data_IF_678819032830
#
_entry.id   IF_678819032830
#
_cell.length_a   1.000
_cell.length_b   1.000
_cell.length_c   1.000
_cell.angle_alpha   90.00
_cell.angle_beta   90.00
_cell.angle_gamma   90.00
#
_symmetry.space_group_name_H-M   'P 1'
#
loop_
_entity.id
_entity.type
_entity.pdbx_description
1 polymer ?
#
# COMPACT_ATOMS: atom_id res chain seq x y z
N UNK A 1 15.22 6.26 4.66
CA UNK A 1 15.23 6.15 2.51
C UNK A 1 14.33 7.31 2.03
N UNK A 2 12.72 7.76 2.30
CA UNK A 2 11.82 8.96 1.55
C UNK A 2 12.83 10.18 1.83
N UNK A 3 13.90 10.66 3.15
CA UNK A 3 14.40 11.52 3.24
C UNK A 3 15.57 11.66 2.12
N UNK A 4 16.12 10.67 2.02
CA UNK A 4 16.84 10.59 0.86
C UNK A 4 16.72 11.08 -0.59
N UNK A 5 15.50 10.31 -0.76
CA UNK A 5 15.02 10.42 -1.98
C UNK A 5 14.55 11.93 -2.39
N UNK A 6 14.05 12.65 -0.92
CA UNK A 6 13.77 13.85 -1.75
C UNK A 6 14.39 15.06 -1.74
N UNK A 7 16.01 14.81 -0.86
CA UNK A 7 16.71 15.70 -1.14
C UNK A 7 17.51 15.42 -1.96
N UNK A 8 17.79 14.11 -2.92
CA UNK A 8 18.62 13.90 -4.25
C UNK A 8 17.31 13.94 -4.87
N UNK A 9 16.03 14.24 -5.15
CA UNK A 9 15.48 14.59 -6.43
C UNK A 9 15.44 13.15 -7.18
N UNK A 10 15.41 12.14 -6.44
CA UNK A 10 15.32 11.11 -7.49
C UNK A 10 13.84 10.17 -7.71
N UNK A 11 12.81 11.33 -7.49
CA UNK A 11 11.77 11.18 -8.33
C UNK A 11 11.62 10.61 -9.75
N UNK A 12 12.64 10.60 -10.52
CA UNK A 12 12.23 10.96 -11.72
C UNK A 12 12.75 8.94 -11.99
N UNK A 13 13.82 8.59 -11.16
CA UNK A 13 14.15 6.94 -10.58
C UNK A 13 13.49 6.13 -10.27
N UNK A 14 12.65 6.56 -9.33
CA UNK A 14 11.53 5.79 -8.44
C UNK A 14 10.26 5.90 -9.55
N UNK A 15 10.11 6.49 -10.74
CA UNK A 15 9.31 6.69 -11.84
C UNK A 15 7.82 6.84 -11.51
N UNK A 16 7.81 7.84 -10.36
CA UNK A 16 6.86 9.14 -10.14
C UNK A 16 6.36 10.32 -11.10
N UNK A 17 5.30 9.92 -11.47
CA UNK A 17 4.99 11.19 -12.67
C UNK A 17 5.15 12.04 -12.27
N UNK A 18 6.05 13.07 -12.79
CA UNK A 18 6.36 14.41 -13.16
C UNK A 18 4.87 15.60 -12.30
N UNK A 19 3.92 15.46 -12.66
CA UNK A 19 3.03 16.82 -12.27
C UNK A 19 2.28 16.03 -10.40
N UNK A 20 3.10 14.95 -9.95
CA UNK A 20 2.77 14.43 -8.59
C UNK A 20 4.09 15.15 -7.89
N UNK A 21 5.10 15.21 -8.26
CA UNK A 21 6.20 15.93 -7.65
C UNK A 21 6.28 17.11 -6.06
N UNK A 22 5.14 17.88 -6.71
CA UNK A 22 4.83 18.94 -6.05
C UNK A 22 4.04 18.89 -4.92
N UNK A 23 2.87 17.97 -5.20
CA UNK A 23 2.02 17.48 -4.02
C UNK A 23 2.69 16.60 -3.39
N UNK A 24 4.02 15.97 -3.65
CA UNK A 24 4.72 14.90 -2.54
C UNK A 24 5.60 15.67 -1.50
N UNK A 25 6.06 16.56 -2.85
CA UNK A 25 7.02 17.34 -1.61
C UNK A 25 6.43 17.97 -0.38
N UNK A 26 5.16 18.64 -1.05
CA UNK A 26 4.27 19.51 0.24
C UNK A 26 3.47 18.67 1.28
N UNK A 27 3.18 17.34 0.75
CA UNK A 27 2.54 16.36 2.04
C UNK A 27 3.69 15.94 2.85
N UNK A 28 5.20 15.71 2.51
CA UNK A 28 6.58 15.29 2.86
C UNK A 28 6.88 16.30 3.93
N UNK A 29 6.22 18.06 3.73
CA UNK A 29 6.99 18.61 4.43
C UNK A 29 5.92 19.13 5.57
N UNK A 30 4.95 18.57 5.30
CA UNK A 30 3.60 19.09 6.03
C UNK A 30 2.90 17.90 7.28
N UNK A 31 3.22 17.76 8.21
CA UNK A 31 2.84 16.63 9.11
C UNK A 31 1.85 16.16 9.24
N UNK A 32 0.72 17.10 8.74
CA UNK A 32 -1.03 17.02 8.68
C UNK A 32 -1.31 15.89 7.78
N UNK A 33 -0.28 16.10 6.70
CA UNK A 33 -0.87 14.90 5.50
C UNK A 33 -0.10 13.63 6.23
N UNK A 34 -0.54 13.04 7.59
CA UNK A 34 0.15 12.00 8.08
C UNK A 34 -0.34 10.42 6.95
N UNK A 35 0.71 9.68 7.00
CA UNK A 35 0.56 8.32 6.31
C UNK A 35 -0.43 7.83 7.26
N UNK A 36 -1.23 6.68 6.66
CA UNK A 36 -2.55 6.18 7.16
C UNK A 36 -1.85 4.48 7.62
N UNK A 37 -1.81 3.79 6.87
CA UNK A 37 -0.98 2.63 6.84
C UNK A 37 -0.60 1.97 6.10
N UNK A 38 0.33 1.27 5.90
CA UNK A 38 0.94 0.18 4.73
C UNK A 38 1.18 -1.47 5.22
N UNK A 39 1.43 -1.96 4.61
CA UNK A 39 1.71 -3.40 4.01
C UNK A 39 3.32 -3.77 3.73
N UNK A 40 3.97 -4.49 4.68
CA UNK A 40 5.44 -4.73 4.00
C UNK A 40 5.37 -6.27 3.84
N UNK A 41 5.73 -6.86 2.72
CA UNK A 41 5.48 -8.25 2.17
C UNK A 41 7.04 -8.10 2.56
N UNK A 42 6.91 -9.94 3.38
CA UNK A 42 8.26 -10.40 3.46
C UNK A 42 8.33 -11.86 3.19
N UNK A 43 9.50 -12.24 2.94
CA UNK A 43 9.86 -13.57 2.82
C UNK A 43 10.26 -14.22 4.26
N UNK A 44 10.30 -15.42 4.57
CA UNK A 44 11.00 -15.87 5.95
C UNK A 44 11.29 -17.26 5.19
N UNK A 45 12.16 -17.71 6.25
CA UNK A 45 12.95 -19.13 6.31
C UNK A 45 13.38 -19.38 7.02
N UNK A 46 12.27 -20.46 8.20
CA UNK A 46 12.08 -21.12 9.24
C UNK A 46 12.76 -21.80 10.17
N UNK A 47 13.86 -22.19 8.98
CA UNK A 47 14.66 -23.37 9.41
C UNK A 47 15.86 -22.42 10.23
N UNK A 48 16.13 -20.99 8.84
CA UNK A 48 17.63 -20.21 9.05
C UNK A 48 17.18 -19.44 10.09
N UNK A 49 15.80 -19.18 10.49
CA UNK A 49 14.97 -17.64 11.11
C UNK A 49 15.73 -16.62 10.64
N UNK A 50 15.34 -16.56 8.99
CA UNK A 50 15.83 -15.38 8.25
C UNK A 50 14.26 -14.47 7.85
N UNK A 51 14.32 -13.79 7.73
CA UNK A 51 13.85 -12.47 7.68
C UNK A 51 14.10 -11.43 6.59
N UNK A 52 13.25 -11.44 5.29
CA UNK A 52 13.72 -10.40 3.85
C UNK A 52 12.51 -9.53 3.86
N UNK A 53 12.49 -8.00 3.45
CA UNK A 53 11.94 -7.46 2.57
C UNK A 53 11.92 -7.53 1.10
N UNK A 54 10.46 -8.14 0.68
CA UNK A 54 10.32 -7.96 -0.53
C UNK A 54 9.82 -7.23 -1.46
N UNK A 55 9.04 -6.53 -0.72
CA UNK A 55 7.76 -5.46 -1.23
C UNK A 55 7.54 -4.33 -0.51
N UNK A 56 7.07 -2.82 -0.25
CA UNK A 56 6.68 -2.17 0.76
C UNK A 56 5.50 -1.51 -0.59
N UNK A 57 4.11 -1.97 0.88
CA UNK A 57 2.57 -1.41 0.17
C UNK A 57 2.17 -0.34 1.07
N UNK A 58 2.86 0.84 0.13
CA UNK A 58 2.48 1.78 1.05
C UNK A 58 1.19 3.52 0.71
N UNK A 59 0.65 2.65 -0.48
CA UNK A 59 -0.79 3.56 -0.91
C UNK A 59 -1.79 3.21 -0.73
N UNK A 60 -2.12 1.63 -1.20
CA UNK A 60 -3.25 1.18 -1.33
C UNK A 60 -3.24 0.01 -1.48
N UNK A 61 -2.40 -0.65 0.25
CA UNK A 61 -2.78 -1.63 0.45
C UNK A 61 -3.53 -2.58 0.91
N UNK A 62 -4.07 -4.27 0.42
CA UNK A 62 -5.23 -4.53 0.62
C UNK A 62 -5.18 -5.83 1.23
N UNK A 63 -5.97 -7.11 1.79
CA UNK A 63 -6.16 -7.85 2.82
C UNK A 63 -6.42 -7.25 3.84
N UNK A 64 -7.28 -6.48 4.08
CA UNK A 64 -7.30 -5.66 5.59
C UNK A 64 -8.26 -6.21 6.11
N UNK A 65 -9.67 -6.90 5.34
CA UNK A 65 -10.72 -7.75 6.15
C UNK A 65 -9.88 -9.20 6.50
N UNK A 66 -9.59 -9.53 5.68
CA UNK A 66 -9.10 -11.12 5.70
C UNK A 66 -7.94 -11.30 7.03
N UNK A 67 -7.05 -9.91 7.11
CA UNK A 67 -6.36 -9.61 8.33
C UNK A 67 -6.75 -9.31 9.68
N UNK A 68 -7.50 -8.41 9.61
CA UNK A 68 -8.85 -7.77 10.64
C UNK A 68 -9.40 -8.57 11.47
N UNK A 69 -10.40 -9.56 10.61
CA UNK A 69 -11.50 -9.77 10.86
C UNK A 69 -11.71 -10.90 10.82
N UNK A 70 -11.38 -11.93 9.61
CA UNK A 70 -11.48 -13.38 9.02
C UNK A 70 -10.51 -13.96 9.84
N UNK A 71 -9.10 -14.05 9.77
CA UNK A 71 -8.47 -14.95 10.59
C UNK A 71 -8.88 -14.53 11.99
N UNK A 72 -9.12 -13.76 13.24
CA UNK A 72 -9.38 -13.34 14.28
C UNK A 72 -10.88 -14.42 14.38
N UNK A 73 -12.01 -14.40 13.47
CA UNK A 73 -13.30 -14.88 13.43
C UNK A 73 -13.04 -16.54 13.02
N UNK A 74 -12.06 -17.06 12.77
CA UNK A 74 -11.35 -18.20 12.31
C UNK A 74 -11.12 -18.96 13.62
N UNK A 75 -10.32 -18.54 14.60
CA UNK A 75 -9.41 -18.41 15.17
C UNK A 75 -10.44 -19.02 16.41
N UNK A 76 -11.48 -18.03 16.44
CA UNK A 76 -12.83 -18.25 17.47
C UNK A 76 -13.73 -19.35 17.30
N UNK A 77 -13.66 -19.92 15.81
CA UNK A 77 -14.43 -20.76 15.71
C UNK A 77 -14.01 -21.94 15.52
N UNK A 78 -13.11 -22.04 16.04
CA UNK A 78 -12.28 -23.40 15.57
C UNK A 78 -12.22 -23.21 17.72
N UNK A 79 -12.25 -22.13 18.37
CA UNK A 79 -12.18 -22.87 19.88
C UNK A 79 -10.97 -22.67 20.44
N UNK A 80 -10.06 -21.91 19.63
CA UNK A 80 -9.02 -21.44 19.81
C UNK A 80 -8.81 -19.85 20.99
N UNK A 81 -8.03 -19.59 21.75
CA UNK A 81 -7.42 -18.42 21.78
C UNK A 81 -7.22 -17.24 21.31
N UNK A 82 -8.79 -16.33 21.25
CA UNK A 82 -8.55 -15.08 20.69
C UNK A 82 -7.15 -14.09 20.58
N UNK A 83 -5.82 -13.89 21.62
CA UNK A 83 -4.87 -13.64 21.90
C UNK A 83 -3.89 -14.55 21.04
N UNK A 84 -4.14 -15.08 20.40
CA UNK A 84 -2.79 -16.07 19.65
C UNK A 84 -2.80 -15.29 18.15
N UNK A 85 -3.20 -14.07 18.29
CA UNK A 85 -2.64 -14.03 16.69
C UNK A 85 -2.08 -12.14 17.01
N UNK A 86 -1.23 -12.19 16.51
CA UNK A 86 -0.39 -10.58 16.35
C UNK A 86 -1.33 -10.15 15.20
N UNK A 87 -2.45 -9.57 15.86
CA UNK A 87 -3.56 -8.84 15.40
C UNK A 87 -3.82 -7.71 15.81
N UNK A 88 -3.61 -6.19 16.20
CA UNK A 88 -4.41 -5.02 16.36
C UNK A 88 -4.43 -4.38 15.86
N UNK A 89 -4.92 -4.79 14.50
CA UNK A 89 -5.10 -3.88 13.16
C UNK A 89 -5.77 -2.73 13.35
N UNK A 90 -7.10 -3.52 13.72
CA UNK A 90 -8.31 -2.46 13.89
C UNK A 90 -8.06 -1.21 14.91
N UNK A 91 -7.68 -1.75 16.19
CA UNK A 91 -7.04 -0.59 17.35
C UNK A 91 -5.68 0.57 16.84
N UNK A 92 -5.31 -0.18 16.02
CA UNK A 92 -4.20 0.80 15.65
C UNK A 92 -4.65 1.71 14.31
N UNK A 93 -5.50 1.03 13.85
CA UNK A 93 -6.33 2.06 12.70
C UNK A 93 -7.23 2.96 13.50
N UNK A 94 -8.16 2.58 14.46
CA UNK A 94 -8.88 3.74 15.37
C UNK A 94 -7.95 4.32 15.75
N UNK A 95 -6.77 4.58 16.51
CA UNK A 95 -6.15 5.37 16.86
C UNK A 95 -5.65 6.21 15.76
N UNK A 96 -5.35 5.57 14.88
CA UNK A 96 -4.55 6.54 13.79
C UNK A 96 -5.32 7.70 13.16
N UNK A 97 -6.47 7.11 12.86
CA UNK A 97 -7.78 8.20 12.41
C UNK A 97 -8.09 9.07 13.55
N UNK A 98 -8.18 8.74 14.88
CA UNK A 98 -8.29 9.73 15.93
C UNK A 98 -6.90 10.91 16.04
N UNK A 99 -5.55 10.69 15.77
CA UNK A 99 -4.29 11.22 15.82
C UNK A 99 -4.49 11.86 14.27
N UNK A 100 -4.70 11.88 13.47
CA UNK A 100 -5.33 12.67 11.87
C UNK A 100 -6.18 13.54 11.80
N UNK A 101 -6.97 13.61 12.53
CA UNK A 101 -8.09 14.02 13.31
C UNK A 101 -7.53 15.49 13.99
N UNK A 102 -7.14 15.32 15.05
CA UNK A 102 -6.00 15.74 15.75
C UNK A 102 -5.33 16.87 15.13
N UNK A 103 -4.23 16.20 14.30
CA UNK A 103 -3.46 17.38 13.45
C UNK A 103 -4.00 18.19 12.60
N UNK A 104 -5.33 17.91 12.51
CA UNK A 104 -6.45 18.47 11.75
C UNK A 104 -7.75 19.05 12.09
N UNK A 105 -7.65 19.58 13.36
CA UNK A 105 -8.80 19.45 14.08
C UNK A 105 -9.26 21.14 13.65
N UNK A 106 -8.80 22.21 12.74
CA UNK A 106 -9.59 23.24 11.69
C UNK A 106 -10.15 23.04 10.58
N UNK A 107 -10.56 21.48 10.12
CA UNK A 107 -11.32 21.13 9.46
C UNK A 107 -12.26 20.44 10.07
N UNK A 108 -13.11 20.05 9.49
CA UNK A 108 -14.49 18.91 9.62
C UNK A 108 -14.49 17.99 9.37
N UNK A 109 -14.53 16.81 10.36
CA UNK A 109 -14.34 15.61 10.61
C UNK A 109 -15.21 15.05 9.64
N UNK A 110 -14.84 14.99 8.47
CA UNK A 110 -15.86 14.39 7.38
C UNK A 110 -14.54 13.83 6.02
N UNK A 111 -15.23 12.29 6.10
CA UNK A 111 -14.36 11.19 5.29
C UNK A 111 -15.25 10.87 3.96
N UNK A 112 -14.77 11.21 2.88
CA UNK A 112 -15.07 10.30 1.68
C UNK A 112 -14.74 9.12 1.52
N UNK A 113 -14.80 8.03 1.10
CA UNK A 113 -14.07 6.27 0.77
C UNK A 113 -14.53 6.47 -0.51
N UNK A 114 -13.49 6.37 -1.90
CA UNK A 114 -13.57 5.85 -3.01
C UNK A 114 -12.70 4.67 -3.22
N UNK A 115 -13.65 4.14 -4.15
CA UNK A 115 -13.05 2.88 -4.97
C UNK A 115 -13.36 2.91 -6.36
N UNK A 116 -13.05 2.46 -7.72
CA UNK A 116 -13.31 1.67 -8.42
C UNK A 116 -14.42 1.25 -8.61
N UNK A 117 -15.77 1.00 -9.63
CA UNK A 117 -16.67 0.51 -9.31
C UNK A 117 -15.86 -0.98 -10.71
N UNK A 118 -16.93 -1.99 -9.70
CA UNK A 118 -16.29 -3.37 -9.95
C UNK A 118 -15.63 -4.04 -9.95
N UNK A 119 -14.88 -3.76 -8.52
CA UNK A 119 -14.13 -4.49 -7.63
C UNK A 119 -14.63 -4.33 -6.27
N UNK A 120 -15.35 -5.76 -5.88
CA UNK A 120 -15.89 -5.95 -4.79
C UNK A 120 -14.80 -6.07 -3.88
N UNK A 121 -14.16 -6.55 -4.09
CA UNK A 121 -12.67 -7.04 -2.50
C UNK A 121 -12.51 -5.47 -2.49
N UNK A 122 -12.47 -4.82 -3.50
CA UNK A 122 -11.76 -2.97 -3.01
C UNK A 122 -12.60 -2.25 -1.99
N UNK A 123 -14.19 -2.72 -2.23
CA UNK A 123 -15.17 -2.11 -1.20
C UNK A 123 -14.88 -2.63 -0.06
N UNK A 124 -14.91 -4.01 0.38
CA UNK A 124 -14.65 -4.86 1.73
C UNK A 124 -13.60 -4.24 1.87
N UNK A 125 -12.59 -3.88 1.36
CA UNK A 125 -11.30 -3.63 2.20
C UNK A 125 -11.48 -2.20 2.76
N UNK A 126 -11.92 -1.43 1.93
CA UNK A 126 -12.63 0.00 2.34
C UNK A 126 -13.31 0.24 3.38
N UNK A 127 -14.48 -0.46 3.61
CA UNK A 127 -15.51 -1.28 4.58
C UNK A 127 -14.94 -1.29 5.71
N UNK A 128 -13.50 -1.93 6.20
CA UNK A 128 -12.51 -1.95 7.32
C UNK A 128 -12.39 -0.61 7.61
N UNK A 129 -11.51 0.46 6.95
CA UNK A 129 -11.17 1.35 7.12
C UNK A 129 -12.70 2.41 7.70
N UNK A 130 -13.56 2.79 6.94
CA UNK A 130 -15.08 2.94 7.11
C UNK A 130 -15.07 3.02 8.28
N UNK A 131 -15.29 1.81 9.00
CA UNK A 131 -15.68 1.22 10.39
C UNK A 131 -14.52 2.31 11.62
N UNK A 132 -13.49 1.78 11.32
CA UNK A 132 -12.45 2.19 12.14
C UNK A 132 -12.14 3.95 12.10
N UNK A 133 -12.84 4.56 10.65
CA UNK A 133 -12.98 5.99 10.80
C UNK A 133 -14.17 6.46 11.56
N UNK A 134 -15.29 6.01 11.79
CA UNK A 134 -16.48 5.79 12.52
C UNK A 134 -15.70 5.99 14.05
N UNK A 135 -15.36 5.01 14.17
CA UNK A 135 -15.54 4.95 15.94
C UNK A 135 -14.09 5.89 16.17
N UNK A 136 -13.37 6.71 15.64
CA UNK A 136 -12.51 7.88 15.68
C UNK A 136 -12.83 9.19 15.53
N UNK A 137 -14.38 8.80 15.04
CA UNK A 137 -15.27 10.01 15.57
C UNK A 137 -15.11 11.07 14.27
N UNK A 138 -15.37 10.25 13.08
CA UNK A 138 -15.72 11.26 11.80
C UNK A 138 -17.00 10.80 11.20
N UNK A 139 -17.10 11.87 10.54
CA UNK A 139 -18.87 11.50 9.33
C UNK A 139 -18.52 10.59 7.93
N UNK A 140 -18.85 9.87 7.99
CA UNK A 140 -17.78 8.90 6.91
C UNK A 140 -19.25 8.81 6.02
N UNK A 141 -18.84 8.65 4.63
CA UNK A 141 -19.87 8.94 3.43
C UNK A 141 -18.86 7.32 2.25
N UNK A 142 -19.20 6.53 1.36
CA UNK A 142 -18.52 6.03 0.06
C UNK A 142 -19.94 6.37 -0.87
N UNK A 143 -18.46 6.59 -2.01
CA UNK A 143 -18.70 7.11 -3.15
C UNK A 143 -18.08 5.97 -4.16
N UNK A 144 -18.05 5.36 -5.51
CA UNK A 144 -16.94 4.80 -6.46
C UNK A 144 -16.75 6.80 -7.04
N UNK A 145 -15.43 6.52 -7.78
CA UNK A 145 -15.03 7.77 -8.20
C UNK A 145 -15.63 8.44 -9.10
N UNK A 146 -16.06 7.88 -9.43
CA UNK A 146 -17.22 8.82 -10.86
C UNK A 146 -18.43 9.14 -10.69
N UNK A 147 -18.56 9.15 -9.43
CA UNK A 147 -19.36 9.96 -8.30
C UNK A 147 -19.20 10.96 -7.79
N UNK A 148 -17.82 11.04 -7.42
CA UNK A 148 -16.89 11.86 -6.86
C UNK A 148 -16.98 12.97 -7.72
N UNK A 149 -17.42 14.89 -7.02
CA UNK A 149 -17.27 15.76 -7.78
C UNK A 149 -15.34 16.45 -7.25
N UNK A 150 -14.77 17.22 -7.81
CA UNK A 150 -14.17 17.61 -7.56
C UNK A 150 -13.64 19.35 -8.19
N UNK A 151 -13.84 20.34 -6.90
CA UNK A 151 -13.53 21.69 -7.46
C UNK A 151 -12.52 22.32 -7.11
N UNK A 152 -11.48 22.79 -7.94
CA UNK A 152 -10.53 23.44 -7.50
C UNK A 152 -9.97 24.88 -6.36
N UNK A 153 -11.76 25.21 -6.61
CA UNK A 153 -11.56 26.26 -5.68
C UNK A 153 -12.38 25.83 -4.50
N UNK A 154 -13.29 24.91 -4.69
CA UNK A 154 -14.57 24.71 -3.24
C UNK A 154 -14.25 23.59 -2.23
N UNK A 155 -13.50 22.20 -2.91
CA UNK A 155 -13.06 21.06 -2.27
C UNK A 155 -13.50 20.06 -3.58
N UNK A 156 -13.60 18.86 -2.66
CA UNK A 156 -14.58 17.90 -2.73
C UNK A 156 -15.88 17.13 -2.37
N UNK A 157 -16.55 16.86 -3.08
CA UNK A 157 -18.24 17.04 -3.12
C UNK A 157 -18.73 15.75 -3.39
N UNK A 158 -19.59 15.22 -2.74
CA UNK A 158 -20.72 13.70 -3.43
C UNK A 158 -21.90 14.12 -3.88
N UNK A 159 -22.50 13.97 -4.43
CA UNK A 159 -24.27 14.09 -4.78
C UNK A 159 -25.11 13.48 -3.97
N UNK A 160 -26.15 13.96 -3.70
CA UNK A 160 -26.79 13.42 -2.23
C UNK A 160 -28.28 13.46 -3.33
N UNK A 161 -28.43 11.91 -3.87
CA UNK A 161 -29.98 11.77 -4.34
C UNK A 161 -30.82 12.08 -3.82
N UNK A 162 -31.26 12.05 -2.61
CA UNK A 162 -31.99 12.26 -2.08
C UNK A 162 -32.61 13.63 -1.42
N UNK A 163 -31.64 14.53 -1.84
CA UNK A 163 -31.92 15.94 -1.42
C UNK A 163 -31.09 16.77 -2.38
N UNK A 164 -30.94 16.57 -3.60
CA UNK A 164 -30.29 16.61 -4.84
C UNK A 164 -29.43 18.14 -4.89
N UNK A 165 -28.27 17.92 -3.64
CA UNK A 165 -27.80 18.44 -3.17
C UNK A 165 -26.22 17.97 -2.85
N UNK A 166 -24.96 18.99 -2.79
CA UNK A 166 -23.81 18.39 -2.72
C UNK A 166 -23.51 18.45 -1.32
N UNK A 167 -22.65 17.45 -1.23
CA UNK A 167 -22.03 16.73 0.07
C UNK A 167 -20.41 16.98 0.13
N UNK A 168 -19.97 18.21 0.85
CA UNK A 168 -18.44 18.29 0.82
C UNK A 168 -18.06 17.31 2.14
N UNK A 169 -16.74 17.28 1.87
CA UNK A 169 -15.87 16.65 2.55
C UNK A 169 -14.51 16.95 2.65
N UNK A 170 -14.29 17.43 3.40
CA UNK A 170 -12.41 17.82 4.15
C UNK A 170 -11.22 16.39 3.94
N UNK A 171 -12.10 15.53 4.09
CA UNK A 171 -10.81 14.32 4.03
C UNK A 171 -11.48 13.32 2.94
N UNK A 172 -10.31 12.62 2.20
CA UNK A 172 -11.00 12.08 1.11
C UNK A 172 -9.64 10.49 1.28
N UNK A 173 -10.50 9.38 1.31
CA UNK A 173 -9.20 8.30 1.78
C UNK A 173 -9.51 7.70 -0.11
N UNK A 174 -8.40 7.03 -0.78
CA UNK A 174 -8.40 6.72 -2.11
C UNK A 174 -7.91 4.90 -2.10
N UNK A 175 -8.99 4.51 -2.57
CA UNK A 175 -8.02 2.68 -2.88
C UNK A 175 -8.11 2.80 -4.26
N UNK A 176 -7.23 4.02 -4.63
CA UNK A 176 -7.29 4.50 -6.36
C UNK A 176 -5.57 4.90 -6.50
N UNK A 177 -4.80 3.91 -7.35
CA UNK A 177 -3.46 3.88 -7.22
C UNK A 177 -3.19 5.86 -7.46
N UNK A 178 -1.86 6.75 -6.59
CA UNK A 178 -1.60 7.71 -6.82
C UNK A 178 -0.68 7.33 -8.56
N UNK A 179 0.03 6.54 -8.84
CA UNK A 179 0.32 6.58 -9.82
C UNK A 179 -0.61 6.66 -11.22
N UNK A 180 -1.59 5.95 -10.87
CA UNK A 180 -2.80 6.20 -12.00
C UNK A 180 -2.95 7.68 -12.19
N UNK A 181 -3.48 8.40 -11.35
CA UNK A 181 -4.39 9.34 -11.39
C UNK A 181 -2.91 10.17 -11.85
N UNK A 182 -1.47 9.92 -11.53
CA UNK A 182 -0.92 10.88 -12.12
C UNK A 182 -0.34 10.67 -14.00
N UNK A 183 -0.46 9.21 -14.27
CA UNK A 183 -0.10 8.94 -15.40
C UNK A 183 -2.01 9.54 -16.55
N UNK A 184 -2.80 8.98 -15.55
CA UNK A 184 -3.88 8.64 -16.76
C UNK A 184 -5.32 10.28 -16.13
N UNK A 185 -5.11 10.41 -15.43
CA UNK A 185 -6.17 11.60 -14.49
C UNK A 185 -4.82 13.18 -14.53
N UNK A 186 -4.52 13.77 -15.30
CA UNK A 186 -3.70 14.78 -15.14
C UNK A 186 -4.09 16.21 -14.75
N UNK A 187 -5.75 16.54 -15.02
CA UNK A 187 -6.65 17.58 -14.38
C UNK A 187 -6.54 16.89 -13.11
N UNK A 188 -7.23 16.06 -12.66
CA UNK A 188 -7.62 15.81 -11.17
C UNK A 188 -6.06 16.02 -10.57
N UNK A 189 -4.77 15.19 -11.12
CA UNK A 189 -4.04 15.15 -10.06
C UNK A 189 -3.52 16.99 -9.92
N UNK A 190 -3.83 17.97 -10.65
CA UNK A 190 -4.14 19.62 -10.53
C UNK A 190 -5.02 20.02 -10.08
N UNK A 191 -5.90 19.07 -9.79
CA UNK A 191 -6.61 20.20 -8.70
C UNK A 191 -6.54 19.47 -7.74
N UNK A 192 -6.30 18.29 -7.19
CA UNK A 192 -5.84 17.89 -5.97
C UNK A 192 -4.46 18.59 -5.38
N UNK A 193 -3.79 18.42 -5.78
CA UNK A 193 -2.53 19.76 -5.63
C UNK A 193 -2.94 20.96 -4.74
N UNK A 194 -3.75 21.26 -5.69
CA UNK A 194 -4.34 23.21 -5.86
C UNK A 194 -5.06 23.10 -4.12
N UNK A 195 -6.00 21.65 -4.16
CA UNK A 195 -7.32 21.56 -3.16
C UNK A 195 -5.74 21.55 -1.70
N UNK A 196 -5.26 20.15 -1.69
CA UNK A 196 -4.12 19.98 -0.95
C UNK A 196 -3.14 20.94 -0.24
N UNK A 197 -2.72 21.86 -1.10
CA UNK A 197 -1.63 22.98 -0.59
C UNK A 197 -3.15 24.26 -0.51
N UNK A 198 -3.89 24.19 -0.50
CA UNK A 198 -5.25 25.39 0.36
C UNK A 198 -5.65 24.62 1.23
N UNK A 199 -5.42 24.13 2.00
CA UNK A 199 -5.87 22.85 3.02
C UNK A 199 -7.19 23.06 2.68
N UNK A 200 -8.26 22.17 1.84
CA UNK A 200 -9.14 22.03 1.72
C UNK A 200 -9.50 20.85 1.67
N UNK A 201 -8.11 19.86 1.47
CA UNK A 201 -8.67 18.15 1.22
C UNK A 201 -7.37 17.98 2.22
N UNK A 202 -7.67 16.99 2.87
CA UNK A 202 -6.35 16.07 3.17
C UNK A 202 -6.72 14.49 2.33
N UNK A 203 -5.69 14.19 2.02
CA UNK A 203 -5.98 12.46 1.04
C UNK A 203 -5.28 11.65 1.91
N UNK A 204 -5.79 10.73 1.90
CA UNK A 204 -5.24 9.06 2.70
C UNK A 204 -5.23 8.48 2.10
N UNK A 205 -4.20 6.89 1.69
CA UNK A 205 -2.90 7.99 2.03
C UNK A 205 -2.31 8.37 1.06
N UNK A 206 -1.41 10.29 1.67
CA UNK A 206 -0.83 11.16 1.24
C UNK A 206 0.19 10.94 0.17
N UNK A 207 -0.24 11.66 -1.09
CA UNK A 207 1.24 11.59 -2.21
C UNK A 207 2.57 11.12 -2.02
N UNK A 208 2.83 11.28 -1.15
CA UNK A 208 4.42 10.87 -0.79
C UNK A 208 4.78 9.87 -0.21
N UNK A 209 3.65 8.79 -0.14
CA UNK A 209 3.27 7.57 0.02
C UNK A 209 3.99 6.54 -1.07
N UNK A 210 3.47 7.37 -2.47
CA UNK A 210 4.75 7.47 -3.78
C UNK A 210 6.05 6.54 -3.35
N UNK A 211 6.42 7.48 -2.53
CA UNK A 211 7.78 7.11 -2.43
C UNK A 211 8.49 5.78 -1.58
N UNK A 212 7.28 5.17 -1.24
CA UNK A 212 7.43 3.49 -0.51
C UNK A 212 6.63 2.90 -1.13
N UNK A 213 5.64 3.22 -1.98
CA UNK A 213 5.31 2.63 -2.89
C UNK A 213 6.23 2.07 -4.14
N UNK A 214 6.91 2.92 -4.74
CA UNK A 214 7.70 2.12 -5.82
C UNK A 214 8.83 1.09 -5.60
N UNK A 215 9.01 0.39 -6.21
CA UNK A 215 9.45 -0.84 -5.51
C UNK A 215 11.53 -0.58 -5.49
N UNK A 216 11.43 0.80 -6.32
CA UNK A 216 12.95 1.37 -6.50
C UNK A 216 13.42 2.01 -4.57
N UNK A 217 12.66 1.74 -3.69
CA UNK A 217 12.89 2.10 -2.61
C UNK A 217 13.99 1.05 -2.04
N UNK A 218 13.42 -0.21 -2.61
CA UNK A 218 14.43 -1.20 -1.96
C UNK A 218 15.67 -1.31 -2.46
N UNK A 219 16.22 -0.81 -3.77
CA UNK A 219 16.99 -0.45 -4.10
C UNK A 219 17.67 0.93 -3.48
N UNK A 220 16.96 1.94 -2.74
CA UNK A 220 17.77 3.27 -1.80
C UNK A 220 18.29 2.76 -0.32
N UNK A 221 17.20 1.51 -0.03
CA UNK A 221 17.28 0.93 1.07
C UNK A 221 18.71 0.66 0.79
N UNK A 222 18.89 -0.87 0.06
CA UNK A 222 20.19 -1.37 -0.21
C UNK A 222 21.28 -0.55 -0.13
N UNK A 223 21.31 0.97 -0.69
CA UNK A 223 22.46 1.74 -0.89
C UNK A 223 22.75 2.16 0.56
N UNK A 224 21.76 2.71 1.47
CA UNK A 224 21.92 3.36 2.31
C UNK A 224 22.42 2.40 3.22
N UNK A 225 21.92 1.23 3.21
CA UNK A 225 22.03 0.28 4.44
C UNK A 225 22.73 -0.98 3.90
N UNK A 226 23.66 -1.48 2.88
CA UNK A 226 23.85 -2.40 2.30
C UNK A 226 24.09 -3.69 3.38
N UNK A 227 23.66 -4.89 2.97
CA UNK A 227 23.94 -5.81 4.10
C UNK A 227 23.60 -6.08 5.20
N UNK A 228 22.48 -5.16 5.62
CA UNK A 228 21.32 -4.94 6.31
C UNK A 228 20.69 -6.35 6.60
N UNK A 229 20.46 -7.27 7.66
CA UNK A 229 19.41 -8.59 8.30
C UNK A 229 18.38 -8.70 7.37
N UNK A 230 17.37 -7.80 6.93
CA UNK A 230 16.28 -7.51 6.52
C UNK A 230 15.94 -7.10 4.93
N UNK A 231 17.33 -6.89 4.38
CA UNK A 231 17.31 -6.26 3.02
C UNK A 231 17.68 -7.70 2.25
N UNK A 232 17.67 -7.58 0.84
CA UNK A 232 18.35 -8.10 -0.12
C UNK A 232 19.27 -7.22 -0.91
N UNK A 233 19.33 -7.60 -1.87
CA UNK A 233 20.65 -6.59 -2.59
C UNK A 233 19.34 -6.57 -3.42
N UNK A 234 19.60 -4.62 -4.26
CA UNK A 234 18.32 -4.86 -5.06
C UNK A 234 19.65 -3.50 -6.19
N UNK A 235 19.49 -4.29 -7.15
CA UNK A 235 20.10 -3.09 -8.51
C UNK A 235 19.11 -2.83 -9.83
N UNK A 236 19.61 -1.54 -10.55
CA UNK A 236 18.81 -1.03 -11.62
C UNK A 236 19.22 -2.07 -12.72
N UNK A 237 20.24 -2.91 -12.67
CA UNK A 237 20.15 -3.69 -13.51
C UNK A 237 20.61 -5.19 -13.60
N UNK A 238 20.31 -5.89 -14.30
CA UNK A 238 20.39 -7.43 -14.38
C UNK A 238 22.16 -8.18 -13.36
N UNK A 239 21.86 -9.00 -12.28
CA UNK A 239 22.71 -9.74 -11.55
C UNK A 239 23.33 -10.80 -12.31
N UNK A 240 23.88 -10.87 -13.36
CA UNK A 240 24.34 -12.29 -13.83
C UNK A 240 24.93 -13.07 -12.70
N UNK A 241 25.75 -13.03 -12.00
CA UNK A 241 26.48 -13.98 -11.22
C UNK A 241 25.26 -14.17 -9.83
N UNK A 242 24.55 -13.72 -9.99
CA UNK A 242 22.91 -14.06 -8.30
C UNK A 242 21.88 -14.64 -9.51
N UNK A 243 21.44 -15.41 -8.94
CA UNK A 243 19.53 -15.92 -9.08
C UNK A 243 19.19 -14.39 -8.84
N UNK A 244 18.18 -13.91 -9.36
CA UNK A 244 17.50 -12.75 -8.75
C UNK A 244 15.85 -12.29 -9.53
N UNK A 245 15.38 -11.69 -9.12
CA UNK A 245 13.44 -11.10 -8.90
C UNK A 245 13.89 -10.13 -9.84
N UNK A 246 13.20 -9.69 -11.28
CA UNK A 246 13.26 -8.45 -11.83
C UNK A 246 11.88 -8.15 -11.41
N UNK A 247 11.47 -6.99 -11.23
CA UNK A 247 9.82 -5.73 -10.97
C UNK A 247 9.99 -4.99 -11.62
N UNK A 248 8.91 -4.88 -11.92
CA UNK A 248 8.45 -2.91 -12.22
C UNK A 248 8.68 -2.34 -11.17
N UNK A 249 8.14 -0.95 -11.32
CA UNK A 249 8.36 -0.44 -10.44
C UNK A 249 6.92 -0.02 -9.53
N UNK A 250 6.04 -0.21 -10.38
CA UNK A 250 4.13 -0.29 -9.99
C UNK A 250 3.72 -0.95 -10.25
N UNK A 251 4.44 -2.35 -10.45
CA UNK A 251 3.54 -3.93 -10.63
C UNK A 251 2.67 -4.27 -9.57
N UNK A 252 1.72 -4.85 -9.90
CA UNK A 252 0.52 -5.24 -8.71
C UNK A 252 0.87 -7.05 -8.76
N UNK A 253 0.31 -7.54 -8.01
CA UNK A 253 -0.10 -9.09 -8.17
C UNK A 253 0.59 -10.35 -8.65
N UNK A 254 2.15 -9.67 -8.62
CA UNK A 254 2.87 -10.61 -9.17
C UNK A 254 3.13 -10.31 -10.89
N UNK A 255 2.59 -9.08 -11.23
CA UNK A 255 2.37 -8.62 -13.10
C UNK A 255 3.83 -8.38 -12.89
N UNK A 256 4.14 -8.92 -14.27
CA UNK A 256 4.92 -8.61 -14.72
C UNK A 256 6.55 -8.85 -14.20
N UNK A 257 6.19 -9.88 -12.97
CA UNK A 257 7.36 -10.03 -12.43
C UNK A 257 8.13 -11.59 -12.83
N UNK A 258 9.42 -11.55 -13.32
CA UNK A 258 10.47 -12.76 -13.31
C UNK A 258 11.45 -13.48 -12.81
N UNK A 259 11.94 -14.64 -12.74
CA UNK A 259 12.93 -14.99 -11.77
C UNK A 259 13.54 -15.37 -12.69
N UNK A 260 15.32 -14.77 -12.58
CA UNK A 260 16.70 -15.19 -13.62
C UNK A 260 17.48 -15.93 -13.20
N UNK A 261 17.39 -16.94 -13.14
CA UNK A 261 18.90 -17.75 -12.92
C UNK A 261 20.14 -16.90 -13.23
N UNK A 262 21.19 -17.44 -12.15
CA UNK A 262 22.44 -17.31 -12.67
C UNK A 262 22.95 -17.65 -13.79
N UNK A 263 23.73 -16.40 -14.96
CA UNK A 263 23.60 -16.67 -15.74
C UNK A 263 22.78 -15.93 -17.08
N UNK A 264 21.47 -15.58 -16.21
CA UNK A 264 20.27 -14.80 -16.92
C UNK A 264 19.27 -15.11 -17.84
N UNK A 265 19.28 -16.58 -17.98
CA UNK A 265 17.99 -17.40 -18.07
C UNK A 265 16.65 -17.04 -17.32
N UNK A 266 15.63 -16.73 -17.64
CA UNK A 266 14.60 -16.31 -17.14
C UNK A 266 13.62 -18.05 -17.10
N UNK A 267 13.72 -17.94 -15.10
CA UNK A 267 12.93 -19.51 -15.20
C UNK A 267 11.67 -19.67 -14.80
N UNK A 268 10.89 -18.45 -14.53
CA UNK A 268 9.63 -18.25 -14.28
C UNK A 268 9.16 -16.79 -14.54
N UNK A 269 8.06 -16.14 -15.06
CA UNK A 269 7.69 -15.15 -15.28
C UNK A 269 6.22 -14.85 -15.50
N UNK A 270 5.65 -13.99 -14.98
CA UNK A 270 3.95 -13.70 -14.96
C UNK A 270 4.15 -12.70 -15.97
N UNK A 271 2.81 -12.50 -16.93
CA UNK A 271 2.93 -11.42 -17.70
C UNK A 271 2.02 -10.21 -17.29
N UNK A 272 1.87 -9.20 -17.83
CA UNK A 272 1.36 -7.95 -17.27
C UNK A 272 1.04 -6.72 -18.04
N UNK A 273 0.20 -5.87 -17.48
CA UNK A 273 0.09 -4.76 -18.06
C UNK A 273 1.18 -3.79 -18.03
N UNK A 274 1.64 -3.84 -17.36
CA UNK A 274 3.29 -2.90 -16.67
C UNK A 274 4.58 -2.99 -17.46
N UNK A 275 4.32 -3.42 -18.22
CA UNK A 275 5.82 -4.37 -19.21
C UNK A 275 6.69 -3.10 -19.63
N UNK A 276 6.04 -2.09 -20.05
CA UNK A 276 7.08 -0.78 -20.32
C UNK A 276 7.12 -0.30 -19.03
N UNK A 277 6.89 -0.28 -18.17
CA UNK A 277 7.60 0.64 -17.01
C UNK A 277 9.41 0.14 -16.35
N UNK A 278 9.79 0.91 -16.19
CA UNK A 278 11.81 0.63 -15.36
C UNK A 278 11.54 -0.45 -14.96
N UNK A 279 12.45 -1.12 -14.27
CA UNK A 279 12.80 -2.32 -13.48
C UNK A 279 13.57 -2.40 -12.51
N UNK A 280 13.40 -2.74 -11.35
CA UNK A 280 14.41 -3.18 -10.54
C UNK A 280 14.61 -4.87 -10.42
N UNK A 281 15.98 -5.23 -9.97
CA UNK A 281 16.37 -6.39 -9.80
C UNK A 281 17.03 -6.62 -8.01
N UNK A 282 16.26 -7.57 -7.46
CA UNK A 282 16.22 -8.33 -6.21
C UNK A 282 16.86 -9.07 -6.25
N UNK A 283 17.71 -9.57 -5.68
CA UNK A 283 18.40 -10.94 -5.46
C UNK A 283 17.67 -11.86 -4.65
N UNK A 284 17.56 -13.25 -5.21
CA UNK A 284 16.17 -14.33 -5.17
C UNK A 284 16.46 -14.94 -3.70
N UNK A 285 15.21 -14.41 -2.77
CA UNK A 285 15.40 -15.48 -1.45
C UNK A 285 14.24 -16.54 -1.68
N UNK A 286 14.13 -17.47 -1.33
CA UNK A 286 13.57 -18.40 -1.46
C UNK A 286 11.83 -18.31 -0.54
N UNK A 287 10.85 -18.33 -0.98
CA UNK A 287 9.79 -18.38 -0.03
C UNK A 287 9.21 -19.70 0.95
N UNK A 288 9.34 -19.53 2.32
CA UNK A 288 8.98 -20.84 2.60
C UNK A 288 7.38 -21.28 2.21
N UNK A 289 8.14 -22.80 1.99
CA UNK A 289 7.55 -24.11 1.10
C UNK A 289 6.93 -25.35 1.61
N UNK A 290 5.46 -25.52 1.87
CA UNK A 290 4.65 -26.43 2.62
C UNK A 290 5.34 -27.84 1.69
N UNK A 291 5.00 -29.00 2.14
CA UNK A 291 4.88 -30.43 1.70
C UNK A 291 3.94 -30.41 -0.04
N UNK A 292 3.20 -29.80 -0.08
CA UNK A 292 2.06 -29.80 -1.13
C UNK A 292 2.97 -29.00 -2.31
N UNK A 293 4.04 -28.31 -2.05
CA UNK A 293 4.86 -27.12 -2.67
C UNK A 293 4.38 -25.60 -3.04
N UNK A 294 3.23 -25.71 -2.22
CA UNK A 294 2.92 -24.20 -2.07
C UNK A 294 3.55 -22.99 -1.11
N UNK A 295 3.75 -22.21 -2.28
CA UNK A 295 4.88 -20.86 -0.90
C UNK A 295 3.89 -20.02 -0.07
N UNK A 296 4.62 -19.93 0.89
CA UNK A 296 4.19 -18.27 2.09
C UNK A 296 4.62 -17.53 1.19
N UNK A 297 4.34 -15.96 1.64
CA UNK A 297 4.60 -15.10 1.85
C UNK A 297 4.26 -14.19 3.36
N UNK A 298 4.58 -13.74 3.84
CA UNK A 298 4.09 -12.80 5.15
C UNK A 298 4.00 -11.38 4.79
N UNK A 299 2.85 -11.34 5.29
CA UNK A 299 2.67 -9.99 5.19
C UNK A 299 2.35 -8.60 6.17
N UNK A 300 2.96 -8.16 6.38
CA UNK A 300 3.08 -7.06 7.98
C UNK A 300 2.36 -6.06 7.67
N UNK A 301 0.99 -5.64 8.32
CA UNK A 301 0.91 -4.17 8.11
C UNK A 301 1.38 -3.60 9.33
N UNK A 302 1.53 -2.13 9.43
CA UNK A 302 2.23 -1.36 9.78
C UNK A 302 1.01 0.22 9.76
N UNK A 303 0.78 0.50 10.88
CA UNK A 303 0.12 1.76 10.75
C UNK A 303 0.98 2.73 12.01
N UNK A 304 1.28 3.10 13.19
CA UNK A 304 1.67 3.80 14.05
C UNK A 304 3.09 2.71 14.47
N UNK A 305 2.66 1.21 14.07
CA UNK A 305 4.04 0.70 14.71
C UNK A 305 3.59 -0.84 13.96
N UNK A 306 4.34 -2.16 13.92
CA UNK A 306 3.53 -3.42 13.46
C UNK A 306 2.86 -3.47 14.00
N UNK A 307 1.63 -3.93 13.53
CA UNK A 307 0.39 -4.28 14.32
C UNK A 307 -0.71 -5.37 14.15
N UNK A 308 -0.24 -6.55 13.01
CA UNK A 308 -0.61 -7.67 12.48
C UNK A 308 -0.05 -8.04 11.32
N UNK A 309 -0.30 -9.20 11.25
CA UNK A 309 0.39 -10.53 10.62
C UNK A 309 -0.54 -11.16 9.42
N UNK A 310 -0.44 -11.68 8.46
CA UNK A 310 -1.11 -11.97 7.51
C UNK A 310 -0.49 -13.19 6.91
N UNK A 311 -0.83 -14.35 5.98
CA UNK A 311 -0.04 -14.93 5.28
C UNK A 311 -0.68 -15.09 3.51
N UNK A 312 0.17 -14.63 2.77
CA UNK A 312 -0.69 -15.70 1.42
C UNK A 312 -0.13 -16.95 1.05
N UNK A 313 -0.54 -17.75 0.47
CA UNK A 313 -0.35 -19.20 0.04
C UNK A 313 -0.37 -19.29 -1.58
N UNK A 314 0.43 -19.52 -2.11
CA UNK A 314 0.73 -19.57 -3.67
C UNK A 314 1.60 -20.30 -4.42
N UNK A 315 1.85 -20.02 -5.88
CA UNK A 315 2.81 -19.99 -6.12
C UNK A 315 4.39 -19.48 -5.60
N UNK A 316 5.03 -20.01 -6.86
CA UNK A 316 6.43 -19.29 -6.38
C UNK A 316 6.48 -17.44 -6.64
N UNK A 317 5.87 -17.51 -7.83
CA UNK A 317 5.32 -15.79 -7.65
C UNK A 317 3.47 -15.52 -7.22
N UNK A 318 3.81 -14.83 -6.33
CA UNK A 318 1.84 -14.75 -5.68
C UNK A 318 1.21 -14.13 -6.56
N UNK A 319 0.47 -14.14 -7.10
CA UNK A 319 -0.77 -13.84 -8.24
C UNK A 319 -1.81 -13.48 -7.21
N UNK A 320 -2.87 -12.80 -8.00
CA UNK A 320 -4.32 -12.70 -7.23
C UNK A 320 -4.88 -13.86 -6.99
N UNK A 321 -4.84 -14.92 -7.35
CA UNK A 321 -5.21 -16.11 -6.89
C UNK A 321 -4.63 -16.85 -5.57
N UNK A 322 -3.62 -16.13 -5.24
CA UNK A 322 -3.18 -16.54 -4.04
C UNK A 322 -4.14 -16.71 -2.90
N UNK A 323 -4.25 -17.51 -2.23
CA UNK A 323 -5.26 -17.89 -1.02
C UNK A 323 -4.20 -16.93 0.23
N UNK A 324 -5.92 -16.60 1.08
CA UNK A 324 -5.36 -16.05 2.68
C UNK A 324 -5.62 -17.14 3.76
N UNK A 325 -4.40 -16.83 4.56
CA UNK A 325 -4.33 -18.15 5.53
C UNK A 325 -3.67 -17.11 6.92
N UNK A 326 -4.48 -17.34 8.05
CA UNK A 326 -4.45 -16.84 9.24
C UNK A 326 -3.25 -17.66 10.02
N UNK A 327 -2.85 -16.90 10.85
CA UNK A 327 -1.70 -17.66 11.47
C UNK A 327 -2.36 -17.76 13.10
N UNK A 328 -1.46 -18.43 14.34
CA UNK A 328 -1.79 -19.18 15.20
C UNK A 328 -0.19 -18.76 16.19
N UNK A 329 0.28 -17.92 17.18
CA UNK A 329 1.39 -17.87 17.72
C UNK A 329 0.94 -18.84 18.41
N UNK A 330 1.76 -19.78 19.30
CA UNK A 330 2.05 -20.94 20.30
C UNK A 330 2.96 -19.94 21.29
#
# INVERSE_FOLDING_TARGET
>A
AGRYVVDNHLFREMGIPDNLVEMIRYTWADERHAHLYSRFDLAYDEQEQHVKLIECNADTATCLPETAVVQWAQLKSNGLDENSQFNTLHEELVERFAHIRLLNDDLTPSILFSTLRDYPEDDTNVSILMEAAREAGFDVAFAYIDEVDFSETEGLFMHDPHNAAFIRFDFWFKLIPWEFIGNEEKELASILTSLVKNRKLVVLNPAHTLLYQSKYILKVLWDLYPYHPLLLQTERHAMPHKKSVAKVLFGREGANVSIIEKGGDVSESVSGEYGNQPRIYQEYFPLQTDEAGYTYQAGLFYVNEACALGFRRGGKILDNTAQFVGHMIE
#
